data_IF_139152487887
#
_entry.id   IF_139152487887
#
_cell.length_a   1.000
_cell.length_b   1.000
_cell.length_c   1.000
_cell.angle_alpha   90.00
_cell.angle_beta   90.00
_cell.angle_gamma   90.00
#
_symmetry.space_group_name_H-M   'P 1'
#
loop_
_entity.id
_entity.type
_entity.pdbx_description
1 polymer ?
#
# COMPACT_ATOMS: atom_id res chain seq x y z
N UNK A 1 16.80 -10.40 -17.10
CA UNK A 1 16.19 -9.23 -17.42
C UNK A 1 16.82 -8.08 -17.15
N UNK A 2 17.05 -7.92 -15.42
CA UNK A 2 17.57 -6.88 -15.34
C UNK A 2 19.09 -6.40 -15.99
N UNK A 3 19.79 -7.39 -16.08
CA UNK A 3 21.56 -7.04 -16.65
C UNK A 3 21.29 -6.85 -18.50
N UNK A 4 20.40 -7.44 -18.54
CA UNK A 4 20.53 -7.06 -19.75
C UNK A 4 19.56 -5.78 -20.36
N UNK A 5 18.86 -5.51 -19.91
CA UNK A 5 17.96 -4.01 -19.66
C UNK A 5 19.09 -3.09 -19.14
N UNK A 6 20.05 -3.23 -18.64
CA UNK A 6 20.90 -2.03 -17.92
C UNK A 6 20.61 -1.78 -16.66
N UNK A 7 19.25 -1.96 -16.24
CA UNK A 7 18.84 -1.72 -14.71
C UNK A 7 19.79 -1.94 -13.83
N UNK A 8 20.39 -1.23 -12.46
CA UNK A 8 20.67 -1.16 -11.50
C UNK A 8 19.79 -1.80 -10.97
N UNK A 9 19.54 -2.96 -9.91
CA UNK A 9 18.43 -3.18 -9.21
C UNK A 9 18.84 -2.55 -7.31
N UNK A 10 20.21 -2.20 -7.24
CA UNK A 10 20.49 -1.84 -5.72
C UNK A 10 20.57 0.30 -5.72
N UNK A 11 20.39 0.34 -6.71
CA UNK A 11 20.05 1.89 -7.20
C UNK A 11 18.36 2.10 -6.81
N UNK A 12 17.64 1.00 -8.45
CA UNK A 12 16.33 1.71 -8.48
C UNK A 12 15.43 0.86 -7.62
N UNK A 13 15.63 -0.11 -7.17
CA UNK A 13 14.81 -0.63 -6.25
C UNK A 13 14.58 0.18 -4.87
N UNK A 14 15.63 0.26 -4.19
CA UNK A 14 15.65 1.72 -3.07
C UNK A 14 14.64 3.13 -3.21
N UNK A 15 15.05 3.40 -4.59
CA UNK A 15 14.33 5.11 -4.71
C UNK A 15 13.00 4.26 -5.23
N UNK A 16 12.86 2.90 -5.73
CA UNK A 16 11.39 3.00 -6.31
C UNK A 16 10.28 2.70 -4.63
N UNK A 17 10.63 2.20 -3.77
CA UNK A 17 10.30 1.87 -2.85
C UNK A 17 10.57 3.51 -2.18
N UNK A 18 11.29 4.08 -1.76
CA UNK A 18 11.32 5.62 -1.62
C UNK A 18 12.07 5.17 -0.05
N UNK A 19 13.07 4.31 0.29
CA UNK A 19 14.12 3.97 1.19
C UNK A 19 15.81 4.60 0.89
N UNK A 20 16.07 4.26 2.06
CA UNK A 20 17.58 4.50 1.98
C UNK A 20 18.19 3.34 1.30
N UNK A 21 19.29 3.14 0.57
CA UNK A 21 20.00 1.91 -0.19
C UNK A 21 20.07 0.96 0.89
N UNK A 22 20.77 1.34 2.45
CA UNK A 22 20.88 0.58 3.41
C UNK A 22 20.13 0.21 3.90
N UNK A 23 18.76 0.87 4.28
CA UNK A 23 17.12 -0.29 4.59
C UNK A 23 17.11 -0.94 3.91
N UNK A 24 17.06 -1.37 2.73
CA UNK A 24 17.05 -2.11 1.55
C UNK A 24 17.46 -3.33 1.51
N UNK A 25 17.38 -4.65 1.83
CA UNK A 25 18.14 -5.60 2.36
C UNK A 25 17.51 -6.80 0.65
N UNK A 26 18.64 -7.38 0.28
CA UNK A 26 18.11 -8.19 -0.81
C UNK A 26 18.38 -9.61 -0.51
N UNK A 27 17.46 -10.73 -1.17
CA UNK A 27 17.68 -12.04 -0.55
C UNK A 27 17.46 -12.92 -1.86
N UNK A 28 18.05 -14.19 -2.22
CA UNK A 28 17.87 -14.97 -3.20
C UNK A 28 18.23 -16.47 -2.74
N UNK A 29 16.71 -16.91 -3.18
CA UNK A 29 16.61 -18.67 -2.60
C UNK A 29 18.14 -19.15 -3.32
N UNK A 30 18.80 -20.36 -2.42
CA UNK A 30 19.86 -20.91 -2.69
C UNK A 30 19.62 -21.83 -4.25
N UNK A 31 18.21 -22.05 -4.59
CA UNK A 31 17.77 -23.19 -6.16
C UNK A 31 18.03 -22.02 -6.86
N UNK A 32 17.69 -21.08 -6.49
CA UNK A 32 18.05 -19.48 -7.97
C UNK A 32 19.54 -19.22 -8.28
N UNK A 33 20.28 -19.32 -7.47
CA UNK A 33 21.69 -19.21 -7.59
C UNK A 33 22.29 -20.61 -8.38
N UNK A 34 21.90 -22.12 -7.61
CA UNK A 34 22.34 -23.08 -8.99
C UNK A 34 21.74 -23.04 -9.68
N UNK A 35 20.57 -22.47 -10.69
CA UNK A 35 20.08 -22.65 -11.97
C UNK A 35 20.94 -21.39 -12.68
N UNK A 36 21.02 -20.65 -11.85
CA UNK A 36 21.60 -19.07 -12.89
C UNK A 36 23.41 -20.11 -12.97
N UNK A 37 23.78 -20.81 -12.34
CA UNK A 37 25.13 -21.52 -12.09
C UNK A 37 25.04 -22.47 -13.52
N UNK A 38 23.71 -23.19 -13.53
CA UNK A 38 23.52 -24.41 -15.04
C UNK A 38 23.54 -23.61 -15.92
N UNK A 39 22.73 -22.37 -16.34
CA UNK A 39 22.36 -22.00 -16.92
C UNK A 39 23.92 -21.15 -18.02
N UNK A 40 24.95 -21.39 -17.04
CA UNK A 40 26.15 -20.73 -17.44
C UNK A 40 27.07 -19.36 -18.18
N UNK A 41 27.02 -19.51 -18.88
CA UNK A 41 27.57 -17.93 -19.86
C UNK A 41 27.23 -16.98 -20.13
N UNK A 42 25.40 -16.92 -20.57
CA UNK A 42 24.55 -16.63 -21.01
C UNK A 42 24.18 -15.27 -19.48
N UNK A 43 24.29 -15.93 -17.98
CA UNK A 43 23.63 -15.70 -16.98
C UNK A 43 25.08 -15.46 -16.25
N UNK A 44 25.77 -15.29 -16.38
CA UNK A 44 27.16 -15.23 -15.43
C UNK A 44 27.27 -13.96 -14.44
N UNK A 45 26.58 -12.83 -15.64
CA UNK A 45 26.87 -11.68 -15.16
C UNK A 45 25.78 -11.70 -14.04
N UNK A 46 24.46 -12.19 -14.31
CA UNK A 46 23.49 -12.35 -13.33
C UNK A 46 23.77 -12.84 -12.00
N UNK A 47 24.27 -13.60 -12.28
CA UNK A 47 24.70 -14.54 -11.52
C UNK A 47 25.99 -13.91 -9.79
N UNK A 48 27.21 -13.41 -10.84
CA UNK A 48 27.77 -12.23 -9.84
C UNK A 48 27.12 -11.79 -8.70
N UNK A 49 26.37 -10.66 -9.01
CA UNK A 49 25.06 -9.85 -8.32
C UNK A 49 24.65 -10.27 -7.77
N UNK A 50 23.70 -11.76 -8.00
CA UNK A 50 22.94 -12.44 -7.06
C UNK A 50 23.78 -12.97 -5.73
N UNK A 51 25.01 -13.56 -6.23
CA UNK A 51 25.67 -13.93 -5.09
C UNK A 51 25.84 -13.05 -4.07
N UNK A 52 25.83 -11.65 -4.37
CA UNK A 52 25.78 -10.77 -3.07
C UNK A 52 25.00 -10.13 -2.28
N UNK A 53 23.78 -10.88 -2.70
CA UNK A 53 22.52 -11.18 -1.95
C UNK A 53 22.79 -12.05 -0.54
N UNK A 54 21.75 -11.85 0.48
CA UNK A 54 22.04 -13.04 1.49
C UNK A 54 21.00 -13.95 0.84
N UNK A 55 21.30 -15.00 1.45
CA UNK A 55 20.46 -16.40 1.18
C UNK A 55 19.41 -16.67 1.93
N UNK A 56 17.97 -16.49 1.35
CA UNK A 56 16.63 -16.89 1.80
C UNK A 56 16.81 -18.27 1.85
N UNK A 57 16.63 -18.82 2.83
CA UNK A 57 15.88 -20.51 3.07
C UNK A 57 14.45 -20.52 3.96
N UNK A 58 13.95 -21.80 3.50
CA UNK A 58 12.69 -21.78 3.71
C UNK A 58 12.60 -22.66 5.54
N UNK A 59 11.78 -22.33 6.02
CA UNK A 59 11.88 -22.49 7.27
C UNK A 59 11.59 -23.75 7.93
N UNK A 60 10.64 -24.97 7.01
CA UNK A 60 10.49 -25.94 7.21
C UNK A 60 11.22 -27.28 7.07
N UNK A 61 12.30 -27.33 6.16
CA UNK A 61 13.53 -28.39 5.53
C UNK A 61 14.10 -29.21 6.73
N UNK A 62 12.79 -30.08 6.77
CA UNK A 62 13.38 -31.27 7.63
C UNK A 62 14.14 -32.15 6.03
N UNK A 63 15.60 -32.56 6.55
CA UNK A 63 16.21 -32.77 5.49
C UNK A 63 15.74 -34.45 5.40
N UNK A 64 14.54 -34.39 4.32
CA UNK A 64 13.70 -35.56 3.94
C UNK A 64 15.29 -36.01 2.93
N UNK A 65 16.22 -36.67 3.35
CA UNK A 65 17.10 -37.04 2.65
C UNK A 65 16.39 -38.19 1.57
N UNK A 66 15.88 -37.71 0.00
CA UNK A 66 15.45 -38.06 -0.51
C UNK A 66 15.03 -37.35 -1.96
N UNK A 67 15.80 -37.40 -3.19
CA UNK A 67 16.00 -37.18 -4.27
C UNK A 67 16.50 -36.29 -4.49
N UNK A 68 18.00 -35.70 -5.72
CA UNK A 68 17.48 -34.55 -6.39
C UNK A 68 16.93 -34.60 -7.31
N UNK A 69 15.72 -34.03 -7.26
CA UNK A 69 15.09 -33.82 -8.17
C UNK A 69 15.14 -31.99 -8.42
N UNK A 70 15.36 -32.09 -9.48
CA UNK A 70 15.10 -30.38 -9.75
C UNK A 70 14.48 -29.78 -9.04
N UNK A 71 15.20 -28.52 -7.90
CA UNK A 71 14.54 -28.24 -7.50
C UNK A 71 13.76 -26.97 -7.91
N UNK A 72 12.59 -26.90 -8.46
CA UNK A 72 11.57 -25.73 -8.79
C UNK A 72 11.55 -24.23 -7.93
N UNK A 73 12.21 -23.77 -8.52
CA UNK A 73 12.71 -22.02 -7.76
C UNK A 73 11.43 -21.45 -7.76
N UNK A 74 10.46 -21.60 -7.97
CA UNK A 74 9.05 -21.05 -7.77
C UNK A 74 8.32 -21.68 -7.17
N UNK A 75 8.94 -23.13 -6.83
CA UNK A 75 8.22 -23.98 -5.39
C UNK A 75 8.51 -23.41 -4.44
N UNK A 76 10.39 -23.69 -4.25
CA UNK A 76 11.20 -22.83 -3.03
C UNK A 76 10.78 -21.42 -2.55
N UNK A 77 10.69 -20.45 -3.52
CA UNK A 77 10.20 -19.04 -3.34
C UNK A 77 9.00 -19.36 -2.50
N UNK A 78 7.69 -20.16 -3.09
CA UNK A 78 6.87 -20.43 -2.56
C UNK A 78 6.72 -20.88 -1.07
N UNK A 79 8.18 -21.74 -0.86
CA UNK A 79 7.75 -22.70 0.75
C UNK A 79 8.68 -20.91 1.75
N UNK A 80 9.11 -20.09 0.79
CA UNK A 80 10.17 -19.39 1.87
C UNK A 80 8.99 -18.37 2.18
N UNK A 81 8.14 -17.73 1.28
CA UNK A 81 7.29 -16.51 1.85
C UNK A 81 5.89 -17.47 2.59
N UNK A 82 5.66 -18.20 2.09
CA UNK A 82 4.63 -19.57 3.11
C UNK A 82 2.87 -19.13 2.80
N UNK A 83 2.17 -19.26 3.65
CA UNK A 83 0.63 -18.51 3.26
C UNK A 83 0.53 -17.38 4.34
N UNK A 84 1.51 -17.00 4.99
CA UNK A 84 1.23 -15.64 5.34
C UNK A 84 2.20 -14.40 5.10
N UNK A 85 3.17 -14.63 4.68
CA UNK A 85 4.55 -13.77 4.75
C UNK A 85 4.68 -13.54 6.08
N UNK A 86 5.14 -14.48 6.69
CA UNK A 86 5.33 -13.71 8.27
C UNK A 86 6.51 -12.40 8.21
N UNK A 87 7.50 -12.70 7.21
CA UNK A 87 8.89 -12.23 7.29
C UNK A 87 8.86 -10.54 6.45
N UNK A 88 7.72 -10.46 5.90
CA UNK A 88 7.25 -9.75 5.29
C UNK A 88 7.94 -9.06 3.73
N UNK A 89 8.50 -9.81 2.85
CA UNK A 89 9.53 -9.99 1.95
C UNK A 89 8.39 -9.47 0.75
N UNK A 90 9.05 -8.64 -0.22
CA UNK A 90 8.83 -8.21 -1.65
C UNK A 90 9.38 -8.80 -2.43
N UNK A 91 7.84 -9.62 -3.47
CA UNK A 91 8.86 -10.28 -3.62
C UNK A 91 8.79 -9.65 -5.69
N UNK A 92 9.98 -9.96 -5.81
CA UNK A 92 10.77 -9.55 -7.49
C UNK A 92 10.49 -11.01 -8.71
N UNK A 93 9.54 -10.47 -9.41
CA UNK A 93 9.79 -11.63 -10.16
C UNK A 93 8.90 -11.52 -11.70
N UNK A 94 9.73 -11.76 -12.47
CA UNK A 94 9.11 -11.69 -14.22
C UNK A 94 7.97 -12.78 -14.41
N UNK A 95 8.15 -14.06 -13.85
CA UNK A 95 7.21 -15.11 -13.92
C UNK A 95 5.98 -15.14 -13.94
N UNK A 96 4.86 -15.02 -14.50
CA UNK A 96 3.18 -15.07 -14.80
C UNK A 96 2.64 -15.86 -13.47
N UNK A 97 3.39 -17.32 -13.92
CA UNK A 97 2.77 -18.15 -13.13
C UNK A 97 2.87 -18.18 -11.57
N UNK A 98 4.21 -17.78 -11.15
CA UNK A 98 4.23 -17.86 -9.86
C UNK A 98 3.96 -16.35 -9.51
N UNK A 99 3.89 -15.50 -10.30
CA UNK A 99 2.80 -14.18 -9.56
C UNK A 99 0.92 -14.06 -9.23
N UNK A 100 0.64 -15.12 -10.17
CA UNK A 100 -0.55 -15.61 -9.72
C UNK A 100 -0.79 -16.25 -8.38
N UNK A 101 0.27 -17.16 -8.12
CA UNK A 101 0.35 -17.96 -6.93
C UNK A 101 0.64 -17.47 -6.00
N UNK A 102 1.39 -15.92 -5.97
CA UNK A 102 1.50 -15.35 -4.82
C UNK A 102 0.82 -14.22 -4.29
N UNK A 103 -0.20 -14.31 -5.50
CA UNK A 103 -1.54 -13.63 -5.17
C UNK A 103 -2.73 -13.61 -4.57
N UNK A 104 -2.55 -15.00 -4.22
CA UNK A 104 -3.57 -15.61 -3.54
C UNK A 104 -3.02 -15.53 -1.79
N UNK A 105 -1.77 -15.16 -2.14
CA UNK A 105 -1.20 -14.93 -0.35
C UNK A 105 -1.34 -13.82 0.31
N UNK A 106 -1.68 -13.48 0.83
CA UNK A 106 -2.18 -12.13 1.38
C UNK A 106 -1.01 -11.62 1.96
N UNK A 107 -1.11 -10.22 2.01
CA UNK A 107 0.42 -9.47 2.29
C UNK A 107 1.80 -9.97 1.60
N UNK A 108 1.61 -10.15 0.25
CA UNK A 108 2.83 -10.26 -0.68
C UNK A 108 2.72 -9.10 -1.79
N UNK A 109 3.58 -7.90 -1.56
CA UNK A 109 3.50 -7.37 -2.50
C UNK A 109 4.72 -7.89 -3.69
N UNK A 110 4.04 -7.36 -5.33
CA UNK A 110 4.57 -8.23 -6.33
C UNK A 110 5.43 -7.18 -6.93
N UNK A 111 6.59 -7.07 -7.55
CA UNK A 111 7.29 -6.01 -8.29
C UNK A 111 7.79 -7.31 -9.73
N UNK A 112 7.86 -6.28 -10.97
CA UNK A 112 8.37 -7.15 -12.26
C UNK A 112 8.76 -6.00 -13.18
N UNK A 113 9.65 -6.59 -13.56
CA UNK A 113 10.17 -5.33 -14.68
C UNK A 113 9.48 -5.10 -16.01
N UNK A 114 8.92 -4.36 -16.48
CA UNK A 114 8.15 -4.12 -17.94
C UNK A 114 9.43 -3.42 -18.66
N UNK A 115 10.18 -3.92 -19.60
CA UNK A 115 11.58 -3.62 -20.26
C UNK A 115 12.67 -3.02 -19.05
N UNK A 116 12.64 -1.66 -18.93
CA UNK A 116 13.39 -0.70 -18.44
C UNK A 116 12.47 -0.06 -17.04
N UNK A 117 11.20 -0.62 -17.13
CA UNK A 117 10.43 -0.10 -15.61
C UNK A 117 10.17 -0.94 -14.92
N UNK A 118 10.46 -0.20 -13.44
CA UNK A 118 10.17 -1.35 -12.55
C UNK A 118 8.48 -0.64 -12.32
N UNK A 119 7.81 -1.95 -12.12
CA UNK A 119 6.53 -1.91 -11.71
C UNK A 119 5.96 -2.45 -10.51
N UNK A 120 5.49 -1.83 -10.08
CA UNK A 120 4.60 -2.52 -8.78
C UNK A 120 3.51 -3.01 -8.97
N UNK A 121 2.79 -4.46 -8.75
CA UNK A 121 1.67 -4.97 -9.48
C UNK A 121 0.83 -4.38 -8.07
N UNK A 122 -0.71 -4.34 -8.48
CA UNK A 122 -1.86 -4.13 -7.69
C UNK A 122 -1.74 -4.77 -6.48
N UNK A 123 -2.34 -4.18 -5.67
CA UNK A 123 -2.79 -5.29 -4.45
C UNK A 123 -3.56 -6.02 -4.49
N UNK A 124 -2.90 -7.59 -4.16
CA UNK A 124 -4.14 -8.65 -4.05
C UNK A 124 -5.33 -8.78 -3.85
N UNK A 125 -6.41 -9.01 -4.23
CA UNK A 125 -7.44 -9.75 -3.44
C UNK A 125 -7.73 -10.29 -2.06
N UNK A 126 -6.72 -11.01 -1.88
CA UNK A 126 -6.68 -11.51 -0.58
C UNK A 126 -6.47 -10.69 0.26
N UNK A 127 -5.24 -9.40 -0.37
CA UNK A 127 -4.96 -8.45 0.73
C UNK A 127 -5.79 -7.82 1.00
N UNK A 128 -6.51 -6.79 -0.18
CA UNK A 128 -7.68 -6.15 0.32
C UNK A 128 -9.00 -6.48 1.10
N UNK A 129 -9.26 -7.99 0.87
CA UNK A 129 -10.14 -8.92 1.97
C UNK A 129 -9.98 -8.66 3.05
N UNK A 130 -8.55 -8.76 3.33
CA UNK A 130 -7.85 -8.60 4.80
C UNK A 130 -7.95 -7.44 5.51
N UNK A 131 -7.71 -6.36 4.55
CA UNK A 131 -7.52 -5.31 5.03
C UNK A 131 -8.94 -4.93 5.59
N UNK A 132 -9.56 -4.97 4.38
CA UNK A 132 -11.24 -4.77 4.62
C UNK A 132 -11.91 -4.80 6.09
N UNK A 133 -11.48 -6.25 6.23
CA UNK A 133 -12.16 -6.71 7.23
C UNK A 133 -11.43 -6.72 8.81
N UNK A 134 -10.57 -5.36 8.35
CA UNK A 134 -10.11 -5.24 9.50
C UNK A 134 -10.34 -4.01 10.06
N UNK A 135 -10.43 -2.68 8.69
CA UNK A 135 -10.46 -1.81 9.19
C UNK A 135 -12.66 -1.68 9.19
N UNK A 136 -12.78 -2.78 8.92
CA UNK A 136 -14.41 -2.54 9.48
C UNK A 136 -14.42 -3.31 10.78
N UNK A 137 -13.53 -4.56 11.36
CA UNK A 137 -13.62 -4.06 12.32
C UNK A 137 -13.31 -2.66 13.24
N UNK A 138 -12.08 -2.12 12.84
CA UNK A 138 -12.02 -1.16 13.42
C UNK A 138 -12.45 0.43 13.68
N UNK A 139 -13.06 0.41 12.38
CA UNK A 139 -14.43 1.26 12.23
C UNK A 139 -15.75 1.37 13.39
N UNK A 140 -15.65 -0.32 13.49
CA UNK A 140 -16.56 -0.69 14.58
C UNK A 140 -16.09 -0.73 16.37
N UNK A 141 -14.77 -0.55 16.35
CA UNK A 141 -14.13 0.24 17.74
C UNK A 141 -14.71 1.08 17.81
N UNK A 142 -15.64 1.81 18.52
CA UNK A 142 -15.76 3.42 18.80
C UNK A 142 -14.84 3.87 19.49
N UNK A 143 -13.98 4.84 19.40
CA UNK A 143 -13.26 5.62 20.47
C UNK A 143 -13.25 5.49 21.52
N UNK A 144 -12.37 5.74 22.76
CA UNK A 144 -12.85 5.69 24.03
C UNK A 144 -13.41 7.07 24.37
N UNK A 145 -13.23 7.94 23.48
CA UNK A 145 -13.62 9.17 23.94
C UNK A 145 -15.11 9.42 23.04
N UNK A 146 -15.05 8.48 21.88
CA UNK A 146 -16.57 8.08 21.72
C UNK A 146 -17.50 7.78 22.06
N UNK A 147 -16.76 6.55 22.73
CA UNK A 147 -17.42 5.57 23.45
C UNK A 147 -18.01 6.52 24.94
N UNK A 148 -17.35 7.25 25.67
CA UNK A 148 -17.96 7.94 26.61
C UNK A 148 -18.66 9.06 26.37
N UNK A 149 -18.39 9.40 25.11
CA UNK A 149 -19.61 10.92 24.89
C UNK A 149 -21.22 9.72 24.34
N UNK A 150 -20.87 8.98 23.76
CA UNK A 150 -22.48 7.99 23.86
C UNK A 150 -22.97 7.48 25.34
N UNK A 151 -21.93 7.17 26.18
CA UNK A 151 -22.54 6.98 27.24
C UNK A 151 -23.30 8.38 28.27
N UNK A 152 -22.79 9.26 27.67
CA UNK A 152 -22.74 10.30 28.83
C UNK A 152 -24.15 10.86 27.99
N UNK A 153 -24.72 10.70 26.41
CA UNK A 153 -26.08 11.13 25.88
C UNK A 153 -26.86 9.96 26.14
N UNK A 154 -26.40 8.77 26.35
CA UNK A 154 -27.97 8.04 26.56
C UNK A 154 -27.74 7.63 28.39
N UNK A 155 -26.73 8.07 29.16
CA UNK A 155 -27.27 8.27 30.70
C UNK A 155 -28.56 9.71 30.50
N UNK A 156 -28.03 11.02 30.02
CA UNK A 156 -29.01 12.50 30.45
C UNK A 156 -30.21 11.68 29.66
N UNK A 157 -30.59 10.53 28.87
CA UNK A 157 -32.18 10.66 28.43
C UNK A 157 -32.71 9.25 29.34
N UNK A 158 -32.13 9.30 30.43
CA UNK A 158 -33.23 8.35 31.77
C UNK A 158 -33.35 9.19 32.66
N UNK A 159 -32.94 10.23 32.96
CA UNK A 159 -33.50 11.17 34.10
C UNK A 159 -33.96 12.35 33.05
N UNK A 160 -35.74 12.38 33.22
CA UNK A 160 -36.10 13.31 32.90
C UNK A 160 -37.56 13.70 31.97
N UNK A 161 -38.37 12.84 32.23
CA UNK A 161 -39.88 12.97 32.07
C UNK A 161 -40.16 14.14 32.83
N UNK A 162 -40.58 15.52 32.07
CA UNK A 162 -40.65 16.97 32.47
C UNK A 162 -39.57 17.63 32.57
N UNK A 163 -39.16 18.58 31.42
CA UNK A 163 -39.70 19.72 31.12
C UNK A 163 -38.89 20.70 29.92
N UNK A 164 -39.79 21.05 28.97
CA UNK A 164 -39.57 22.13 27.96
C UNK A 164 -38.24 21.52 27.07
N UNK A 165 -37.91 21.34 25.73
CA UNK A 165 -37.36 21.58 24.77
C UNK A 165 -36.90 23.12 24.65
N UNK A 166 -35.50 23.71 25.46
CA UNK A 166 -35.05 25.00 24.60
C UNK A 166 -34.55 24.50 23.61
N UNK A 167 -35.56 24.76 22.74
CA UNK A 167 -35.17 25.12 20.86
C UNK A 167 -33.54 25.55 21.46
N UNK A 168 -32.49 25.00 21.49
CA UNK A 168 -31.40 25.95 21.13
C UNK A 168 -31.48 26.95 19.61
N UNK A 169 -31.24 27.96 20.25
CA UNK A 169 -31.29 29.24 19.03
C UNK A 169 -30.16 29.28 18.09
N UNK A 170 -29.89 28.70 17.27
CA UNK A 170 -29.49 28.47 16.12
C UNK A 170 -29.13 29.99 16.19
N UNK A 171 -28.03 30.40 16.18
CA UNK A 171 -27.13 31.86 16.34
C UNK A 171 -27.65 32.43 14.85
N UNK A 172 -28.26 32.79 14.73
CA UNK A 172 -28.49 34.20 13.12
C UNK A 172 -27.41 34.54 13.12
N UNK A 173 -26.84 33.90 11.37
CA UNK A 173 -25.80 34.08 11.22
C UNK A 173 -26.12 36.07 11.13
N UNK A 174 -24.61 36.47 11.65
CA UNK A 174 -24.37 38.42 11.45
C UNK A 174 -24.20 39.07 10.49
N UNK A 175 -25.28 38.81 9.95
CA UNK A 175 -25.43 39.81 8.32
C UNK A 175 -25.03 39.00 7.34
N UNK A 176 -25.48 39.26 6.37
CA UNK A 176 -25.01 38.77 4.39
C UNK A 176 -23.36 39.09 4.58
N UNK A 177 -22.02 37.97 4.35
CA UNK A 177 -21.04 38.16 4.34
C UNK A 177 -20.41 39.24 3.68
N UNK A 178 -19.88 39.91 3.91
CA UNK A 178 -19.24 41.52 3.17
C UNK A 178 -18.58 41.05 1.86
N UNK A 179 -18.21 40.14 1.53
CA UNK A 179 -17.98 39.43 0.52
C UNK A 179 -18.77 39.12 -0.91
N UNK A 180 -20.57 39.07 -0.31
CA UNK A 180 -21.68 38.62 -1.12
C UNK A 180 -22.50 39.76 -1.54
N UNK A 181 -21.88 41.07 -0.69
CA UNK A 181 -22.54 42.78 -1.32
C UNK A 181 -22.23 43.14 -2.78
N UNK A 182 -23.15 43.29 -3.75
CA UNK A 182 -22.95 43.48 -5.01
C UNK A 182 -22.53 45.03 -4.56
N UNK A 183 -21.19 46.14 -5.04
CA UNK A 183 -21.28 47.15 -4.63
C UNK A 183 -22.12 47.77 -5.44
N UNK A 184 -22.67 48.83 -4.83
CA UNK A 184 -23.19 49.98 -5.57
C UNK A 184 -23.17 50.72 -6.73
N UNK A 185 -23.41 50.47 -7.58
CA UNK A 185 -23.20 51.39 -8.65
C UNK A 185 -23.98 52.49 -8.95
N UNK A 186 -23.30 53.70 -8.82
CA UNK A 186 -23.53 54.95 -8.73
C UNK A 186 -24.64 55.42 -10.31
N UNK A 187 -25.62 55.17 -10.11
CA UNK A 187 -25.95 55.96 -12.01
C UNK A 187 -25.61 57.11 -11.84
N UNK A 188 -25.00 57.21 -12.87
CA UNK A 188 -24.68 58.74 -13.11
C UNK A 188 -25.80 59.34 -13.74
N UNK A 189 -26.48 60.60 -13.15
CA UNK A 189 -27.43 61.04 -13.73
C UNK A 189 -26.79 62.43 -14.97
N UNK A 190 -27.01 62.02 -16.19
CA UNK A 190 -26.85 62.63 -17.20
C UNK A 190 -27.56 64.36 -16.71
N UNK A 191 -26.86 65.30 -16.86
CA UNK A 191 -27.14 66.71 -16.42
C UNK A 191 -28.28 67.03 -17.82
N UNK A 192 -29.25 67.39 -17.36
CA UNK A 192 -30.28 67.78 -18.38
C UNK A 192 -29.68 69.42 -18.89
N UNK A 193 -29.76 69.56 -20.31
CA UNK A 193 -29.32 70.79 -20.89
C UNK A 193 -30.10 71.71 -21.33
N UNK A 194 -30.30 72.80 -20.55
CA UNK A 194 -31.26 74.19 -20.70
C UNK A 194 -30.87 74.86 -22.43
N UNK A 195 -32.31 74.65 -22.80
CA UNK A 195 -32.66 74.65 -24.14
C UNK A 195 -32.73 76.38 -23.95
N UNK A 196 -32.47 77.04 -24.54
CA UNK A 196 -32.17 78.82 -24.41
C UNK A 196 -32.60 79.58 -23.34
#
# INVERSE_FOLDING_TARGET
MCIQMKVDINERVPKYLQVKPHECEFFVPRAALEELEMLGEATREAYDVAKTFKIAEPYDQQDEDGDKTSVDVSKTIQAIIGDKNERKFVVCTQEVELRKALRSVPGVPLLYLNRSVLVFEEISRATLAIVRKEEKANMSKLDVNEKRKLEQIQDGDRDGDSQEHQRLTKKRAKGPNPLSMKKPIKKKVRAKKKKN
#
